data_IF_649483838075
#
_entry.id   IF_649483838075
#
_cell.length_a   1.000
_cell.length_b   1.000
_cell.length_c   1.000
_cell.angle_alpha   90.00
_cell.angle_beta   90.00
_cell.angle_gamma   90.00
#
_symmetry.space_group_name_H-M   'P 1'
#
loop_
_entity.id
_entity.type
_entity.pdbx_description
1 polymer ?
#
# COMPACT_ATOMS: atom_id res chain seq x y z
N UNK A 1 18.08 15.49 -51.33
CA UNK A 1 19.67 14.76 -50.93
C UNK A 1 19.28 14.01 -49.96
N UNK A 2 19.01 13.12 -50.33
CA UNK A 2 18.72 11.97 -49.14
C UNK A 2 20.24 11.45 -48.91
N UNK A 3 20.49 11.19 -47.72
CA UNK A 3 21.70 10.39 -47.07
C UNK A 3 21.21 9.34 -46.48
N UNK A 4 21.73 8.15 -46.96
CA UNK A 4 21.27 6.46 -46.53
C UNK A 4 21.92 6.12 -45.27
N UNK A 5 21.33 6.09 -44.51
CA UNK A 5 21.15 5.45 -42.83
C UNK A 5 21.94 4.12 -42.94
N UNK A 6 23.11 3.52 -42.93
CA UNK A 6 23.57 2.40 -42.80
C UNK A 6 23.56 2.03 -41.35
N UNK A 7 22.45 0.58 -41.28
CA UNK A 7 22.66 -0.12 -40.46
C UNK A 7 24.02 -0.67 -40.07
N UNK A 8 24.43 -0.53 -38.83
CA UNK A 8 25.62 -1.25 -38.31
C UNK A 8 24.67 -1.79 -36.68
N UNK A 9 25.31 -2.96 -36.66
CA UNK A 9 25.12 -3.76 -35.41
C UNK A 9 26.11 -3.60 -34.63
N UNK A 10 25.80 -3.06 -33.19
CA UNK A 10 26.73 -2.93 -32.61
C UNK A 10 26.60 -3.99 -31.18
N UNK A 11 26.69 -5.03 -31.68
CA UNK A 11 27.05 -6.15 -30.58
C UNK A 11 27.83 -5.15 -29.30
N UNK A 12 27.59 -5.23 -28.18
CA UNK A 12 28.18 -5.59 -26.82
C UNK A 12 28.78 -3.87 -26.05
N UNK A 13 27.83 -3.92 -25.08
CA UNK A 13 28.54 -3.68 -23.64
C UNK A 13 27.53 -3.76 -22.71
N UNK A 14 27.28 -5.03 -22.23
CA UNK A 14 26.45 -5.26 -20.99
C UNK A 14 26.37 -4.41 -19.72
N UNK A 15 26.15 -2.95 -19.90
CA UNK A 15 25.59 -1.90 -19.34
C UNK A 15 24.39 -2.47 -17.82
N UNK A 16 24.74 -3.20 -16.85
CA UNK A 16 23.65 -3.19 -16.25
C UNK A 16 22.43 -2.84 -15.94
N UNK A 17 21.70 -2.97 -15.97
CA UNK A 17 20.37 -2.84 -16.65
C UNK A 17 19.72 -1.76 -14.88
N UNK A 18 19.55 -0.36 -15.14
CA UNK A 18 19.14 0.42 -13.89
C UNK A 18 18.01 -0.67 -12.74
N UNK A 19 18.66 -0.86 -11.75
CA UNK A 19 17.91 -1.79 -10.70
C UNK A 19 16.73 -1.55 -10.44
N UNK A 20 16.48 0.31 -10.41
CA UNK A 20 15.33 1.21 -10.12
C UNK A 20 14.76 1.78 -11.57
N UNK A 21 13.18 1.32 -11.65
CA UNK A 21 12.63 1.87 -12.82
C UNK A 21 12.06 3.37 -12.16
N UNK A 22 11.87 4.02 -13.78
CA UNK A 22 10.62 5.57 -13.09
C UNK A 22 9.52 5.05 -13.48
N UNK A 23 9.24 3.92 -14.01
CA UNK A 23 7.90 3.14 -14.34
C UNK A 23 7.08 4.53 -15.31
N UNK A 24 8.06 4.73 -16.62
CA UNK A 24 7.24 5.97 -17.56
C UNK A 24 6.82 5.00 -18.14
N UNK A 25 6.66 4.11 -18.86
CA UNK A 25 5.99 3.44 -19.91
C UNK A 25 5.76 2.29 -18.99
N UNK A 26 4.09 1.84 -19.48
CA UNK A 26 4.09 0.43 -19.26
C UNK A 26 4.72 -0.82 -20.30
N UNK A 27 4.97 -2.05 -19.95
CA UNK A 27 5.63 -2.76 -20.31
C UNK A 27 4.86 -3.64 -21.76
N UNK A 28 5.26 -3.87 -22.27
CA UNK A 28 4.40 -4.80 -23.41
C UNK A 28 4.27 -6.13 -23.38
N UNK A 29 3.95 -6.36 -22.12
CA UNK A 29 3.93 -8.14 -21.87
C UNK A 29 2.61 -8.46 -21.56
N UNK A 30 2.17 -9.77 -21.86
CA UNK A 30 0.78 -10.44 -21.61
C UNK A 30 1.50 -10.91 -20.18
N UNK A 31 0.62 -10.55 -19.32
CA UNK A 31 0.17 -11.30 -17.73
C UNK A 31 -0.86 -11.94 -17.28
N UNK A 32 -1.03 -13.55 -16.91
CA UNK A 32 -2.11 -13.88 -16.69
C UNK A 32 -2.78 -13.17 -15.68
N UNK A 33 -3.62 -13.28 -15.05
CA UNK A 33 -4.43 -12.32 -14.15
C UNK A 33 -4.63 -12.63 -13.31
N UNK A 34 -4.33 -14.29 -12.80
CA UNK A 34 -3.57 -14.79 -11.43
C UNK A 34 -2.08 -13.84 -11.13
N UNK A 35 -1.51 -13.73 -12.03
CA UNK A 35 -0.25 -13.26 -12.00
C UNK A 35 -0.10 -11.44 -11.27
N UNK A 36 -1.40 -11.24 -12.26
CA UNK A 36 -1.79 -9.76 -12.25
C UNK A 36 -2.19 -9.31 -11.14
N UNK A 37 -3.37 -9.94 -9.87
CA UNK A 37 -3.71 -9.89 -8.93
C UNK A 37 -2.43 -10.43 -7.86
N UNK A 38 -1.96 -11.40 -7.85
CA UNK A 38 -0.45 -11.78 -6.64
C UNK A 38 0.11 -10.76 -6.39
N UNK A 39 1.08 -10.17 -7.97
CA UNK A 39 1.80 -9.16 -8.13
C UNK A 39 1.55 -7.86 -7.74
N UNK A 40 0.13 -7.77 -7.80
CA UNK A 40 -0.17 -6.27 -7.25
C UNK A 40 -0.37 -6.36 -5.29
N UNK A 41 -1.04 -7.91 -4.86
CA UNK A 41 -0.85 -8.04 -3.62
C UNK A 41 -0.04 -7.70 -2.39
N UNK A 42 1.19 -8.78 -3.01
CA UNK A 42 2.84 -8.45 -3.02
C UNK A 42 3.35 -7.16 -2.64
N UNK A 43 3.37 -6.15 -3.79
CA UNK A 43 3.88 -4.92 -3.74
C UNK A 43 2.67 -4.08 -2.43
N UNK A 44 1.56 -4.62 -2.50
CA UNK A 44 0.86 -3.94 -1.68
C UNK A 44 0.77 -3.74 0.27
N UNK A 45 1.61 -5.29 -0.19
CA UNK A 45 1.63 -5.43 1.51
C UNK A 45 3.11 -4.64 1.69
N UNK A 46 4.08 -4.34 1.11
CA UNK A 46 5.29 -3.38 1.35
C UNK A 46 4.83 -2.38 1.34
N UNK A 47 3.88 -1.85 0.37
CA UNK A 47 3.51 -0.28 0.55
C UNK A 47 2.39 -0.09 1.81
N UNK A 48 1.85 -0.91 2.19
CA UNK A 48 1.19 -0.83 3.41
C UNK A 48 1.77 -1.09 5.11
N UNK A 49 2.73 -1.94 4.59
CA UNK A 49 4.01 -2.11 6.05
C UNK A 49 4.95 -0.75 6.17
N UNK A 50 5.03 -0.10 4.68
CA UNK A 50 5.50 1.04 5.31
C UNK A 50 4.63 2.57 6.07
N UNK A 51 3.49 2.29 5.48
CA UNK A 51 2.49 3.21 5.87
C UNK A 51 2.34 3.28 7.88
N UNK A 52 2.24 1.23 7.80
CA UNK A 52 2.39 1.08 9.55
C UNK A 52 3.68 1.38 9.86
N UNK A 53 4.49 1.43 9.82
CA UNK A 53 5.84 2.03 10.07
C UNK A 53 5.71 3.18 10.39
N UNK A 54 5.78 3.93 9.09
CA UNK A 54 5.44 5.75 9.27
C UNK A 54 4.62 6.11 10.31
N UNK A 55 3.29 5.62 10.63
CA UNK A 55 2.20 6.00 11.46
C UNK A 55 2.10 5.58 13.08
N UNK A 56 3.61 4.41 13.12
CA UNK A 56 3.47 4.20 14.62
C UNK A 56 5.15 4.91 15.24
N UNK A 57 5.47 6.07 14.15
CA UNK A 57 6.64 6.74 14.15
C UNK A 57 8.14 6.08 14.36
N UNK A 58 8.27 5.10 13.60
CA UNK A 58 9.03 4.70 13.56
C UNK A 58 10.52 5.49 13.24
N UNK A 59 11.80 5.38 13.79
CA UNK A 59 12.97 5.87 13.32
C UNK A 59 13.50 5.74 11.74
N UNK A 60 14.33 7.05 10.83
CA UNK A 60 14.17 6.05 9.71
C UNK A 60 15.41 4.95 9.69
N UNK A 61 16.26 4.67 10.65
CA UNK A 61 17.07 3.35 10.28
C UNK A 61 16.37 1.97 10.51
N UNK A 62 15.29 2.47 11.45
CA UNK A 62 14.34 1.04 11.89
C UNK A 62 13.36 0.84 10.24
N UNK A 63 13.18 2.10 9.71
CA UNK A 63 11.98 2.08 8.32
C UNK A 63 13.08 1.24 7.25
N UNK A 64 14.37 1.54 7.60
CA UNK A 64 15.29 1.57 6.71
C UNK A 64 15.34 -0.09 6.25
N UNK A 65 15.51 -0.72 7.68
CA UNK A 65 15.90 -2.62 7.83
C UNK A 65 14.17 -2.90 7.31
N UNK A 66 13.10 -2.10 7.64
CA UNK A 66 11.87 -2.98 7.84
C UNK A 66 11.54 -2.86 5.88
N UNK A 67 11.77 -2.23 5.32
CA UNK A 67 11.70 -1.57 4.03
C UNK A 67 12.58 -2.94 3.39
N UNK A 68 13.41 -2.98 3.47
CA UNK A 68 14.44 -4.22 3.20
C UNK A 68 14.34 -5.58 3.33
N UNK A 69 13.76 -5.42 4.38
CA UNK A 69 12.88 -7.38 4.99
C UNK A 69 11.56 -7.50 3.49
N UNK A 70 10.59 -6.41 4.03
CA UNK A 70 9.22 -6.70 3.07
C UNK A 70 10.11 -6.57 1.70
N UNK A 71 10.32 -5.55 1.29
CA UNK A 71 10.98 -5.97 -0.21
C UNK A 71 11.58 -7.21 -0.28
N UNK A 72 12.40 -7.88 0.29
CA UNK A 72 12.99 -9.15 0.30
C UNK A 72 12.10 -10.21 0.22
N UNK A 73 11.18 -10.24 1.27
CA UNK A 73 10.14 -11.04 1.61
C UNK A 73 8.73 -11.49 0.62
N UNK A 74 8.75 -10.37 -0.02
CA UNK A 74 7.09 -10.15 -0.81
C UNK A 74 7.64 -10.07 -2.36
N UNK A 75 8.96 -9.52 -2.62
CA UNK A 75 8.91 -8.83 -4.17
C UNK A 75 10.22 -9.35 -4.72
N UNK A 76 11.03 -10.07 -4.11
CA UNK A 76 12.38 -10.95 -4.39
C UNK A 76 11.57 -12.37 -5.24
N UNK A 77 12.21 -13.00 -6.44
CA UNK A 77 11.76 -13.82 -6.71
C UNK A 77 13.50 -14.87 -6.86
N UNK A 78 13.34 -16.31 -7.65
CA UNK A 78 14.21 -16.77 -7.67
C UNK A 78 15.78 -16.07 -9.10
N UNK A 79 14.54 -15.42 -9.97
CA UNK A 79 15.54 -15.02 -11.07
C UNK A 79 15.21 -13.23 -10.68
N UNK A 80 16.54 -12.92 -11.21
CA UNK A 80 16.50 -11.22 -11.03
C UNK A 80 15.50 -10.59 -12.22
N UNK A 81 15.16 -11.13 -13.64
CA UNK A 81 14.36 -10.48 -14.66
C UNK A 81 13.02 -10.77 -13.96
N UNK A 82 12.54 -12.03 -13.16
CA UNK A 82 11.03 -12.07 -12.84
C UNK A 82 10.55 -11.11 -11.87
N UNK A 83 11.72 -11.18 -11.15
CA UNK A 83 12.30 -9.61 -9.79
C UNK A 83 11.59 -8.51 -10.44
N UNK A 84 12.09 -8.15 -11.87
CA UNK A 84 12.01 -6.74 -12.40
C UNK A 84 10.74 -6.96 -13.04
N UNK A 85 10.35 -7.88 -13.73
CA UNK A 85 8.84 -8.06 -14.46
C UNK A 85 7.95 -7.32 -13.07
N UNK A 86 8.18 -8.72 -11.76
CA UNK A 86 7.13 -8.45 -10.85
C UNK A 86 6.84 -6.77 -10.60
N UNK A 87 8.23 -6.20 -10.34
CA UNK A 87 8.25 -4.89 -9.47
C UNK A 87 7.39 -3.94 -10.41
N UNK A 88 7.95 -3.54 -12.40
CA UNK A 88 6.99 -3.12 -12.73
C UNK A 88 5.45 -3.38 -12.94
N UNK A 89 4.94 -4.17 -13.23
CA UNK A 89 3.58 -4.74 -12.98
C UNK A 89 3.01 -4.47 -12.52
N UNK A 90 3.53 -4.87 -11.12
CA UNK A 90 2.83 -4.22 -9.66
C UNK A 90 2.38 -3.03 -9.61
N UNK A 91 3.68 -2.18 -9.91
CA UNK A 91 3.19 -0.49 -9.90
C UNK A 91 2.14 -0.37 -10.71
N UNK A 92 2.30 -0.58 -11.99
CA UNK A 92 1.37 -0.48 -12.71
C UNK A 92 -0.22 -0.49 -12.63
N UNK A 93 -0.43 -2.05 -12.35
CA UNK A 93 -1.44 -3.00 -11.44
C UNK A 93 -2.52 -1.47 -10.12
N UNK A 94 -1.55 -1.41 -9.48
CA UNK A 94 -1.45 -0.59 -8.63
C UNK A 94 -1.76 1.44 -8.91
N UNK A 95 -1.17 1.36 -9.71
CA UNK A 95 -2.37 2.56 -10.26
C UNK A 95 -3.37 2.11 -11.12
N UNK A 96 -3.86 1.38 -11.36
CA UNK A 96 -5.24 1.24 -11.84
C UNK A 96 -5.93 1.31 -10.46
N UNK A 97 -5.65 0.66 -9.58
CA UNK A 97 -6.18 0.58 -7.96
C UNK A 97 -6.23 1.89 -7.28
N UNK A 98 -5.43 3.00 -7.62
CA UNK A 98 -5.72 3.73 -6.16
C UNK A 98 -5.43 5.34 -7.16
N UNK A 99 -5.58 5.00 -8.46
CA UNK A 99 -5.92 6.20 -9.44
C UNK A 99 -7.75 6.68 -9.16
N UNK A 100 -8.27 5.84 -8.60
CA UNK A 100 -9.96 6.51 -8.71
C UNK A 100 -9.87 7.49 -7.93
N UNK A 101 -10.10 7.25 -6.25
CA UNK A 101 -10.47 8.73 -5.60
C UNK A 101 -9.33 9.69 -5.33
N UNK A 102 -9.27 10.69 -4.92
CA UNK A 102 -7.92 11.74 -4.33
C UNK A 102 -7.27 11.52 -3.41
N UNK A 103 -8.06 10.78 -2.62
CA UNK A 103 -7.58 9.90 -0.82
C UNK A 103 -6.78 8.97 -1.22
N UNK A 104 -6.80 7.83 -1.56
CA UNK A 104 -6.29 6.78 -2.71
C UNK A 104 -5.34 7.28 -3.66
N UNK A 105 -5.22 8.47 -4.27
CA UNK A 105 -4.37 8.84 -4.97
C UNK A 105 -2.93 9.33 -4.23
N UNK A 106 -3.27 9.99 -3.13
CA UNK A 106 -2.24 11.15 -2.43
C UNK A 106 -1.81 9.79 -1.08
N UNK A 107 -2.41 8.60 -0.91
CA UNK A 107 -1.97 7.53 -0.17
C UNK A 107 -1.07 6.87 -0.68
N UNK A 108 -1.47 6.21 -2.50
CA UNK A 108 -0.11 5.55 -2.89
C UNK A 108 0.67 6.59 -3.44
N UNK A 109 0.40 7.53 -3.52
CA UNK A 109 1.36 8.80 -4.26
C UNK A 109 2.56 9.02 -3.09
N UNK A 110 2.58 9.22 -1.61
CA UNK A 110 2.98 9.08 -0.54
C UNK A 110 3.88 7.67 -0.20
N UNK A 111 3.46 6.53 -0.39
CA UNK A 111 3.98 5.61 0.08
C UNK A 111 4.56 5.07 -0.84
N UNK A 112 3.90 5.12 -2.56
CA UNK A 112 5.19 4.78 -3.85
C UNK A 112 6.78 5.73 -3.82
N UNK A 113 6.17 6.92 -3.12
CA UNK A 113 7.18 7.74 -3.09
C UNK A 113 8.15 7.69 -1.89
N UNK A 114 7.59 7.09 -1.16
CA UNK A 114 8.41 6.17 0.40
C UNK A 114 9.23 5.42 0.07
N UNK A 115 8.82 4.13 -0.98
CA UNK A 115 9.08 2.56 -1.55
C UNK A 115 10.48 3.35 -2.38
N UNK A 116 10.33 4.37 -3.41
CA UNK A 116 11.33 4.80 -4.38
C UNK A 116 12.29 5.79 -3.48
N UNK A 117 12.55 6.09 -2.54
CA UNK A 117 13.41 6.73 -1.78
C UNK A 117 14.14 5.69 -1.52
N UNK A 118 13.60 4.94 -0.54
CA UNK A 118 14.22 3.48 0.02
C UNK A 118 15.00 2.73 -0.15
N UNK A 119 14.33 2.41 -1.68
CA UNK A 119 15.08 1.92 -2.91
C UNK A 119 16.44 2.25 -3.37
N UNK A 120 16.40 3.83 -3.54
CA UNK A 120 16.98 4.63 -4.29
C UNK A 120 18.56 4.49 -3.39
N UNK A 121 18.57 4.68 -1.48
CA UNK A 121 19.33 4.79 -0.62
C UNK A 121 20.31 3.58 -1.02
N UNK A 122 19.40 2.41 -0.80
CA UNK A 122 19.98 0.39 -0.58
C UNK A 122 21.13 0.42 -2.20
N UNK A 123 20.73 0.82 -3.54
CA UNK A 123 20.99 1.23 -4.32
C UNK A 123 22.89 2.22 -4.81
N UNK A 124 22.85 2.71 -3.89
CA UNK A 124 23.34 4.12 -3.71
C UNK A 124 25.08 3.56 -2.99
N UNK A 125 24.91 2.87 -2.31
CA UNK A 125 26.42 1.98 -1.59
C UNK A 125 27.87 2.62 -2.65
N UNK A 126 27.66 2.29 -4.05
CA UNK A 126 28.58 3.12 -4.62
C UNK A 126 27.97 3.94 -5.29
N UNK A 127 28.62 4.94 -4.46
CA UNK A 127 28.77 6.40 -4.96
C UNK A 127 29.05 6.57 -6.96
N UNK A 128 30.40 5.75 -6.91
CA UNK A 128 30.65 5.32 -8.77
C UNK A 128 29.23 5.02 -9.25
N UNK A 129 28.88 4.43 -9.37
CA UNK A 129 28.16 3.90 -10.51
C UNK A 129 26.62 4.70 -10.55
N UNK A 130 26.15 5.60 -9.10
CA UNK A 130 25.17 6.59 -9.54
C UNK A 130 25.87 7.89 -10.02
N UNK A 131 27.35 8.28 -9.85
CA UNK A 131 28.26 9.02 -10.23
C UNK A 131 28.21 9.10 -11.79
N UNK A 132 28.23 8.12 -12.07
CA UNK A 132 28.32 7.68 -13.98
C UNK A 132 26.77 7.80 -14.72
N UNK A 133 26.13 7.24 -14.13
CA UNK A 133 24.44 7.81 -13.91
C UNK A 133 24.13 9.15 -14.28
N UNK A 134 24.16 9.46 -13.60
CA UNK A 134 23.71 11.24 -13.06
C UNK A 134 24.87 12.00 -13.80
N UNK A 135 25.91 11.98 -14.02
CA UNK A 135 27.10 12.71 -15.05
C UNK A 135 26.50 12.30 -16.41
N UNK A 136 26.22 11.06 -16.90
CA UNK A 136 24.95 10.61 -17.91
C UNK A 136 23.71 11.58 -18.75
N UNK A 137 23.24 11.91 -17.09
CA UNK A 137 22.06 13.22 -17.50
C UNK A 137 22.39 14.22 -17.65
N UNK A 138 23.15 14.48 -16.56
CA UNK A 138 23.58 16.19 -16.58
C UNK A 138 24.14 16.73 -17.68
N UNK A 139 24.93 15.86 -18.75
CA UNK A 139 26.00 15.58 -19.66
C UNK A 139 24.51 15.85 -20.51
N UNK A 140 23.45 15.40 -20.80
CA UNK A 140 22.24 15.27 -21.96
C UNK A 140 21.49 16.45 -21.22
N UNK A 141 21.23 17.36 -20.42
CA UNK A 141 20.80 18.59 -19.89
C UNK A 141 21.72 19.67 -20.61
N UNK A 142 22.89 19.27 -20.66
CA UNK A 142 23.83 20.71 -21.03
C UNK A 142 24.55 21.27 -20.19
N UNK A 143 24.81 20.34 -18.43
CA UNK A 143 25.70 20.76 -17.86
C UNK A 143 27.23 20.46 -17.66
N UNK A 144 27.99 21.04 -17.47
CA UNK A 144 29.56 21.03 -17.19
C UNK A 144 29.54 20.65 -16.36
N UNK A 145 30.84 19.26 -15.91
CA UNK A 145 30.93 18.59 -14.86
C UNK A 145 32.00 19.06 -14.33
N UNK A 146 32.34 19.70 -13.05
CA UNK A 146 33.58 19.72 -12.05
C UNK A 146 34.08 19.09 -11.97
N UNK A 147 35.03 18.67 -11.46
CA UNK A 147 36.07 17.59 -10.54
C UNK A 147 36.67 17.95 -9.68
N UNK A 148 35.46 17.87 -8.66
CA UNK A 148 35.57 18.15 -7.06
C UNK A 148 34.66 17.17 -6.71
N UNK A 149 35.90 17.25 -4.92
CA UNK A 149 35.42 15.97 -4.70
C UNK A 149 33.53 15.91 -4.24
N UNK A 150 32.91 17.46 -3.84
CA UNK A 150 31.55 17.63 -3.70
C UNK A 150 30.99 17.84 -4.97
N UNK A 151 30.70 16.67 -5.65
CA UNK A 151 29.73 17.11 -6.46
C UNK A 151 28.65 17.87 -6.63
N UNK A 152 28.37 19.19 -7.31
CA UNK A 152 27.33 19.97 -6.72
C UNK A 152 26.14 19.65 -8.17
N UNK A 153 25.12 19.32 -8.10
CA UNK A 153 24.48 19.86 -9.23
C UNK A 153 23.76 20.91 -9.18
N UNK A 154 23.47 21.19 -10.33
CA UNK A 154 22.73 22.91 -10.59
C UNK A 154 21.34 22.45 -11.25
N UNK A 155 20.48 23.37 -10.62
CA UNK A 155 19.34 22.75 -10.61
C UNK A 155 18.16 24.15 -10.83
N UNK A 156 17.21 24.47 -11.54
CA UNK A 156 16.49 25.34 -11.15
C UNK A 156 15.88 25.52 -9.89
N UNK A 157 16.07 26.04 -9.39
CA UNK A 157 15.35 26.16 -8.09
C UNK A 157 13.89 25.99 -7.52
N UNK A 158 13.15 25.78 -8.22
CA UNK A 158 11.46 25.46 -8.28
C UNK A 158 11.10 23.75 -8.89
N UNK A 159 12.33 22.99 -9.05
CA UNK A 159 12.44 21.70 -9.04
C UNK A 159 12.85 20.90 -7.50
N UNK A 160 13.48 22.19 -6.76
CA UNK A 160 13.92 21.32 -5.28
C UNK A 160 12.98 22.41 -3.98
N UNK A 161 12.01 22.25 -4.44
CA UNK A 161 11.40 23.41 -3.49
C UNK A 161 11.23 22.90 -2.18
N UNK A 162 11.34 21.23 -1.56
CA UNK A 162 11.35 20.95 -0.46
C UNK A 162 13.28 21.28 0.39
N UNK A 163 14.10 21.38 -0.54
CA UNK A 163 15.40 21.34 -0.20
C UNK A 163 15.55 22.90 0.28
N UNK A 164 15.18 23.87 -0.69
CA UNK A 164 14.80 25.19 -0.71
C UNK A 164 13.97 25.95 0.33
N UNK A 165 13.21 25.35 1.03
CA UNK A 165 11.68 25.66 1.81
C UNK A 165 12.59 25.54 2.94
N UNK A 166 13.33 24.31 3.22
CA UNK A 166 14.09 23.78 4.67
C UNK A 166 15.45 24.51 4.23
N UNK A 167 15.94 25.75 3.17
CA UNK A 167 17.11 26.23 3.73
C UNK A 167 18.26 25.19 3.21
N UNK A 168 18.44 23.94 2.58
CA UNK A 168 19.59 23.30 2.62
C UNK A 168 20.23 23.09 1.94
N UNK A 169 19.77 24.46 0.77
CA UNK A 169 20.53 24.12 -0.65
C UNK A 169 21.12 26.07 -0.87
N UNK A 170 22.22 25.81 -1.51
CA UNK A 170 22.98 27.05 -1.62
C UNK A 170 21.81 27.38 -2.97
N UNK A 171 21.53 29.15 -3.29
CA UNK A 171 20.93 29.84 -4.19
C UNK A 171 21.52 30.57 -4.58
N UNK A 172 21.84 30.43 -6.09
CA UNK A 172 22.05 31.58 -6.93
C UNK A 172 21.79 32.11 -7.85
N UNK A 173 21.23 33.05 -8.52
CA UNK A 173 20.45 33.45 -10.01
C UNK A 173 19.45 32.39 -10.66
N UNK A 174 18.71 32.51 -9.15
CA UNK A 174 17.59 31.34 -10.05
C UNK A 174 17.93 30.07 -10.10
N UNK A 175 19.34 29.22 -9.71
CA UNK A 175 19.33 27.74 -9.30
C UNK A 175 19.95 27.56 -7.78
N UNK A 176 19.71 26.33 -7.75
CA UNK A 176 19.67 25.88 -6.40
C UNK A 176 20.79 24.57 -6.59
N UNK A 177 21.85 25.05 -5.76
CA UNK A 177 23.46 23.84 -5.94
C UNK A 177 23.14 22.89 -4.68
N UNK A 178 22.97 21.39 -5.46
CA UNK A 178 22.62 20.24 -4.29
C UNK A 178 22.96 19.20 -4.27
N UNK A 179 23.94 18.76 -3.18
CA UNK A 179 24.90 18.14 -3.17
C UNK A 179 24.59 16.61 -3.38
N UNK A 180 25.77 15.78 -3.79
CA UNK A 180 25.12 14.19 -4.01
C UNK A 180 24.47 13.25 -2.65
N UNK A 181 24.88 14.01 -1.51
CA UNK A 181 23.84 13.46 -0.35
C UNK A 181 22.26 13.91 -0.44
N UNK A 182 21.98 14.85 -1.41
CA UNK A 182 20.74 15.43 -1.15
C UNK A 182 19.99 15.01 -2.94
N UNK A 183 20.84 14.24 -3.46
CA UNK A 183 20.41 13.94 -5.06
C UNK A 183 18.72 13.02 -4.79
N UNK A 184 19.11 12.32 -3.60
CA UNK A 184 17.54 11.40 -2.99
C UNK A 184 16.07 12.10 -3.20
N UNK A 185 16.62 13.43 -2.73
CA UNK A 185 15.73 14.12 -2.96
C UNK A 185 15.13 15.26 -3.92
N UNK A 186 15.49 15.34 -4.86
CA UNK A 186 15.61 16.32 -6.39
C UNK A 186 15.04 14.82 -7.23
N UNK A 187 15.67 13.29 -6.99
CA UNK A 187 15.17 12.19 -7.91
C UNK A 187 13.60 12.05 -7.20
N UNK A 188 13.59 11.82 -5.81
CA UNK A 188 12.29 11.49 -5.58
C UNK A 188 11.30 12.52 -5.83
N UNK A 189 11.51 13.59 -5.64
CA UNK A 189 10.10 14.97 -6.16
C UNK A 189 10.24 14.71 -7.42
N UNK A 190 11.14 14.30 -8.65
CA UNK A 190 10.76 15.01 -9.74
C UNK A 190 9.68 13.21 -10.47
N UNK A 191 10.36 12.13 -9.59
CA UNK A 191 9.46 10.71 -9.58
C UNK A 191 7.99 10.98 -8.69
N UNK A 192 7.78 11.48 -7.81
CA UNK A 192 6.41 12.08 -7.18
C UNK A 192 6.01 13.14 -8.07
N UNK A 193 6.28 13.82 -9.10
CA UNK A 193 5.54 14.71 -10.06
C UNK A 193 5.08 13.77 -11.08
N UNK A 194 5.83 13.10 -11.94
CA UNK A 194 5.74 12.48 -12.52
C UNK A 194 4.48 11.31 -12.81
N UNK A 195 4.64 10.68 -11.53
CA UNK A 195 3.89 9.54 -10.79
C UNK A 195 2.20 10.60 -10.35
N UNK A 196 2.26 11.52 -9.96
CA UNK A 196 1.23 12.20 -9.72
C UNK A 196 0.52 12.68 -11.00
N UNK A 197 0.77 13.37 -12.23
CA UNK A 197 0.29 13.15 -13.67
C UNK A 197 -0.22 11.58 -13.92
N UNK A 198 0.40 11.24 -14.14
CA UNK A 198 0.16 9.35 -14.53
C UNK A 198 -1.55 9.39 -14.33
N UNK A 199 -1.03 9.12 -12.40
CA UNK A 199 -2.26 8.58 -12.57
C UNK A 199 -3.78 9.43 -12.58
N UNK A 200 -3.77 10.72 -12.72
CA UNK A 200 -4.59 11.80 -12.93
C UNK A 200 -4.90 11.16 -14.64
N UNK A 201 -4.02 10.85 -15.93
CA UNK A 201 -4.53 10.15 -16.73
C UNK A 201 -4.82 8.63 -17.04
N UNK A 202 -3.85 8.03 -16.33
CA UNK A 202 -4.68 6.58 -15.85
C UNK A 202 -6.14 7.04 -15.10
N UNK A 203 -6.74 7.39 -14.52
CA UNK A 203 -7.99 7.72 -13.99
C UNK A 203 -8.87 8.03 -15.24
N UNK A 204 -8.23 9.09 -16.11
CA UNK A 204 -9.25 9.51 -17.47
C UNK A 204 -9.74 8.60 -18.54
N UNK A 205 -8.45 7.48 -18.59
CA UNK A 205 -8.60 6.44 -19.49
C UNK A 205 -9.86 5.49 -18.49
N UNK A 206 -9.28 5.19 -17.42
CA UNK A 206 -9.53 4.01 -16.95
C UNK A 206 -11.38 4.47 -16.84
N UNK A 207 -11.76 5.69 -16.68
CA UNK A 207 -13.18 5.92 -16.45
C UNK A 207 -14.06 6.04 -17.77
N UNK A 208 -13.40 6.76 -19.02
CA UNK A 208 -13.85 6.48 -20.19
C UNK A 208 -13.84 5.81 -20.94
N UNK A 209 -13.22 4.62 -20.81
CA UNK A 209 -12.85 3.10 -21.85
C UNK A 209 -12.27 1.87 -20.70
N UNK A 210 -11.44 1.60 -20.13
CA UNK A 210 -11.10 0.52 -19.50
C UNK A 210 -12.28 0.20 -18.54
N UNK A 211 -13.07 0.83 -18.19
CA UNK A 211 -14.18 -0.02 -16.74
C UNK A 211 -14.99 -0.72 -17.61
N UNK A 212 -15.74 -0.19 -18.96
CA UNK A 212 -16.93 -0.59 -19.31
C UNK A 212 -16.28 -2.17 -20.29
N UNK A 213 -14.95 -1.59 -21.22
CA UNK A 213 -14.33 -2.94 -22.04
C UNK A 213 -13.72 -3.91 -20.72
N UNK A 214 -13.43 -4.01 -19.90
CA UNK A 214 -12.86 -4.88 -19.08
C UNK A 214 -13.17 -4.66 -17.92
N UNK A 215 -15.41 -4.93 -17.58
CA UNK A 215 -16.00 -5.06 -17.06
C UNK A 215 -15.83 -6.24 -15.97
N UNK A 216 -16.18 -7.17 -16.96
CA UNK A 216 -15.55 -8.94 -16.27
C UNK A 216 -14.56 -9.45 -15.73
N UNK A 217 -13.36 -8.85 -16.11
CA UNK A 217 -12.03 -9.06 -16.59
C UNK A 217 -11.08 -8.18 -15.54
N UNK A 218 -10.82 -6.92 -15.35
CA UNK A 218 -9.88 -6.57 -14.07
C UNK A 218 -10.90 -5.14 -13.60
N UNK A 219 -12.17 -4.89 -14.12
CA UNK A 219 -13.04 -4.30 -12.99
C UNK A 219 -12.94 -4.89 -11.54
N UNK A 220 -13.64 -6.00 -11.80
CA UNK A 220 -13.60 -6.59 -10.21
C UNK A 220 -12.51 -6.81 -9.70
N UNK A 221 -11.03 -6.94 -10.18
CA UNK A 221 -9.91 -7.53 -9.71
C UNK A 221 -9.44 -5.81 -8.97
N UNK A 222 -9.68 -4.66 -9.49
CA UNK A 222 -8.61 -3.14 -9.58
C UNK A 222 -10.08 -3.05 -8.26
N UNK A 223 -11.48 -3.45 -8.15
CA UNK A 223 -12.02 -3.10 -7.18
C UNK A 223 -12.19 -3.68 -5.69
N UNK A 224 -11.60 -4.69 -5.98
CA UNK A 224 -11.79 -5.87 -4.70
C UNK A 224 -10.43 -5.34 -3.85
N UNK A 225 -8.96 -5.42 -4.82
CA UNK A 225 -7.52 -5.03 -4.12
C UNK A 225 -7.34 -3.33 -3.70
N UNK A 226 -9.00 -3.03 -3.46
CA UNK A 226 -8.70 -1.66 -3.23
C UNK A 226 -9.23 -1.69 -1.53
N UNK A 227 -10.14 -2.71 -1.42
CA UNK A 227 -11.00 -2.84 -0.13
C UNK A 227 -10.41 -3.95 0.59
N UNK A 228 -9.25 -4.81 -0.04
CA UNK A 228 -8.19 -6.10 0.02
C UNK A 228 -8.10 -5.90 2.16
N UNK A 229 -8.33 -6.62 2.79
CA UNK A 229 -7.81 -7.04 3.91
C UNK A 229 -6.43 -7.86 3.66
N UNK A 230 -5.29 -6.95 4.01
CA UNK A 230 -4.14 -8.07 3.71
C UNK A 230 -3.34 -8.58 5.03
N UNK A 231 -4.47 -8.57 5.88
CA UNK A 231 -3.69 -9.14 7.52
C UNK A 231 -3.91 -10.51 7.34
N UNK A 232 -3.59 -11.15 8.82
CA UNK A 232 -3.81 -12.58 8.69
C UNK A 232 -5.44 -12.71 8.61
N UNK A 233 -5.22 -14.18 8.25
CA UNK A 233 -6.84 -14.56 7.52
C UNK A 233 -6.95 -16.01 8.56
N UNK A 234 -7.68 -15.20 9.40
CA UNK A 234 -8.54 -15.25 10.84
C UNK A 234 -9.89 -16.33 10.51
N UNK A 235 -10.07 -16.43 8.94
CA UNK A 235 -10.90 -17.67 8.72
C UNK A 235 -10.99 -18.74 8.88
N UNK A 236 -9.59 -19.37 8.97
CA UNK A 236 -8.92 -20.65 9.04
C UNK A 236 -8.50 -20.48 10.76
N UNK A 237 -9.11 -21.53 11.39
CA UNK A 237 -8.31 -21.66 12.99
C UNK A 237 -7.21 -22.17 12.85
N UNK A 238 -6.05 -21.52 12.92
CA UNK A 238 -4.60 -22.23 13.17
C UNK A 238 -4.10 -22.85 14.46
N UNK A 239 -4.91 -22.40 15.69
CA UNK A 239 -4.52 -22.81 17.02
C UNK A 239 -5.79 -23.09 17.78
N UNK A 240 -6.45 -24.12 18.51
CA UNK A 240 -7.52 -24.63 19.12
C UNK A 240 -7.04 -24.17 20.41
N UNK A 241 -7.90 -23.16 21.18
CA UNK A 241 -7.86 -22.76 22.50
C UNK A 241 -8.85 -23.36 23.54
N UNK A 242 -9.14 -24.14 24.21
CA UNK A 242 -10.79 -24.03 24.82
C UNK A 242 -10.45 -22.75 25.82
N UNK A 243 -12.15 -22.39 25.06
CA UNK A 243 -12.23 -20.77 26.76
C UNK A 243 -13.78 -21.58 27.19
N UNK A 244 -13.47 -21.24 28.40
CA UNK A 244 -14.38 -21.49 29.26
C UNK A 244 -15.72 -20.34 29.17
N UNK A 245 -16.64 -20.42 29.39
CA UNK A 245 -17.61 -19.62 29.87
C UNK A 245 -17.46 -18.91 30.63
N UNK A 246 -16.65 -18.94 31.86
CA UNK A 246 -16.27 -18.32 33.05
C UNK A 246 -15.40 -17.04 32.62
N UNK A 247 -14.29 -17.75 31.49
CA UNK A 247 -13.45 -16.76 31.13
C UNK A 247 -13.95 -15.81 30.44
N UNK A 248 -14.91 -15.70 29.72
CA UNK A 248 -15.11 -14.52 28.78
C UNK A 248 -15.06 -13.40 29.27
N UNK A 249 -15.55 -13.03 30.39
CA UNK A 249 -15.22 -11.94 31.38
C UNK A 249 -14.30 -11.47 31.51
N UNK A 250 -13.48 -12.35 32.08
CA UNK A 250 -11.77 -11.86 31.85
C UNK A 250 -10.88 -11.64 30.79
N UNK A 251 -11.48 -12.01 29.58
CA UNK A 251 -11.42 -12.18 28.34
C UNK A 251 -11.63 -10.73 27.40
N UNK A 252 -13.03 -10.48 27.71
CA UNK A 252 -13.31 -9.49 27.46
C UNK A 252 -12.49 -7.83 27.93
N UNK A 253 -11.97 -8.03 28.75
CA UNK A 253 -11.15 -7.27 29.95
C UNK A 253 -9.86 -6.77 29.03
N UNK A 254 -9.73 -8.01 28.80
CA UNK A 254 -7.85 -8.18 28.50
C UNK A 254 -7.71 -7.99 27.00
N UNK A 255 -8.56 -8.79 26.56
CA UNK A 255 -8.14 -8.96 25.26
C UNK A 255 -9.32 -8.70 24.06
N UNK A 256 -10.36 -8.60 24.49
CA UNK A 256 -11.22 -8.09 23.17
C UNK A 256 -10.91 -6.77 22.89
N UNK A 257 -10.76 -6.33 21.13
CA UNK A 257 -11.03 -4.88 21.14
C UNK A 257 -11.79 -4.12 21.34
N UNK A 258 -11.68 -3.07 21.46
CA UNK A 258 -12.70 -1.50 22.23
C UNK A 258 -13.86 -1.76 21.15
N UNK A 259 -14.25 -2.47 20.07
CA UNK A 259 -15.37 -2.57 19.49
C UNK A 259 -15.97 -3.54 20.02
N UNK A 260 -15.41 -4.86 19.87
CA UNK A 260 -16.24 -6.20 20.81
C UNK A 260 -16.13 -5.92 22.25
N UNK A 261 -15.64 -5.26 22.73
CA UNK A 261 -15.71 -4.86 24.25
C UNK A 261 -16.78 -4.01 24.68
N UNK A 262 -17.29 -2.77 23.66
CA UNK A 262 -18.47 -2.13 24.17
C UNK A 262 -19.52 -3.08 23.61
N UNK A 263 -19.84 -3.95 22.36
CA UNK A 263 -20.53 -4.85 22.38
C UNK A 263 -21.13 -5.55 23.52
N UNK A 264 -20.22 -6.35 24.08
CA UNK A 264 -20.26 -6.85 24.90
C UNK A 264 -21.03 -6.46 26.40
N UNK A 265 -19.69 -5.48 26.65
CA UNK A 265 -20.74 -4.04 27.70
C UNK A 265 -22.52 -4.30 27.65
N UNK A 266 -22.65 -3.51 26.70
CA UNK A 266 -24.26 -3.21 26.18
C UNK A 266 -24.95 -4.63 25.88
N UNK A 267 -24.33 -5.68 25.47
CA UNK A 267 -24.88 -6.78 25.77
C UNK A 267 -25.50 -7.57 27.63
N UNK A 268 -24.56 -7.04 27.69
CA UNK A 268 -24.42 -7.38 29.75
C UNK A 268 -25.55 -6.53 30.05
N UNK A 269 -25.47 -4.98 29.86
CA UNK A 269 -26.40 -4.31 30.49
C UNK A 269 -27.91 -4.31 30.25
N UNK A 270 -28.17 -4.32 28.67
CA UNK A 270 -29.60 -4.45 27.71
C UNK A 270 -30.15 -5.68 27.82
N UNK A 271 -29.31 -6.63 28.12
CA UNK A 271 -29.85 -8.40 27.47
C UNK A 271 -30.54 -8.43 26.56
N UNK A 272 -29.80 -7.20 25.25
CA UNK A 272 -30.21 -7.07 23.27
C UNK A 272 -29.33 -6.25 23.27
N UNK A 273 -28.96 -7.19 21.67
CA UNK A 273 -27.89 -6.14 21.14
C UNK A 273 -29.02 -5.79 19.68
N UNK A 274 -28.90 -5.21 18.87
CA UNK A 274 -29.92 -5.10 17.49
C UNK A 274 -28.87 -5.91 16.55
N UNK A 275 -29.81 -6.35 15.69
CA UNK A 275 -29.38 -6.50 14.41
C UNK A 275 -27.67 -6.66 14.42
N UNK A 276 -27.36 -5.30 13.93
CA UNK A 276 -25.77 -4.91 13.39
C UNK A 276 -24.64 -5.72 14.65
N UNK A 277 -25.40 -5.53 15.55
CA UNK A 277 -24.79 -6.01 16.89
C UNK A 277 -24.56 -7.58 17.40
N UNK A 278 -25.45 -7.92 16.90
CA UNK A 278 -25.30 -9.60 17.84
C UNK A 278 -24.60 -9.91 16.32
N UNK A 279 -24.59 -9.32 15.03
CA UNK A 279 -23.79 -10.23 13.61
C UNK A 279 -22.51 -9.67 14.10
N UNK A 280 -21.96 -8.39 14.35
CA UNK A 280 -20.63 -8.09 14.98
C UNK A 280 -19.96 -8.96 15.72
N UNK A 281 -20.89 -9.02 16.92
CA UNK A 281 -20.01 -10.03 18.25
C UNK A 281 -20.16 -11.58 18.09
N UNK A 282 -21.50 -11.51 17.72
CA UNK A 282 -21.91 -13.26 17.39
C UNK A 282 -21.01 -13.78 16.25
N UNK A 283 -20.37 -13.18 15.24
CA UNK A 283 -19.36 -13.97 14.56
C UNK A 283 -17.84 -14.18 14.84
N UNK A 284 -17.33 -12.51 15.65
CA UNK A 284 -16.58 -12.90 16.42
C UNK A 284 -16.50 -13.75 17.49
N UNK A 285 -17.88 -14.54 18.28
CA UNK A 285 -17.50 -15.35 19.02
C UNK A 285 -17.89 -16.70 18.49
N UNK A 286 -18.24 -16.74 17.16
CA UNK A 286 -18.03 -18.20 16.69
C UNK A 286 -16.90 -19.30 16.53
N UNK A 287 -15.86 -18.43 16.81
CA UNK A 287 -14.86 -19.59 16.99
C UNK A 287 -14.94 -20.37 18.48
N UNK A 288 -16.27 -20.57 19.32
CA UNK A 288 -15.98 -21.51 20.18
C UNK A 288 -17.63 -21.51 20.98
N UNK A 289 -18.67 -22.15 20.07
CA UNK A 289 -19.52 -22.92 20.25
C UNK A 289 -19.90 -23.92 19.38
N UNK A 290 -20.06 -25.48 19.97
CA UNK A 290 -20.60 -26.04 19.26
C UNK A 290 -22.64 -26.89 19.71
N UNK A 291 -22.66 -26.11 20.79
CA UNK A 291 -23.97 -26.23 21.80
C UNK A 291 -24.46 -25.10 23.04
N UNK A 292 -25.89 -24.46 22.02
CA UNK A 292 -26.64 -24.01 22.65
C UNK A 292 -28.34 -24.04 22.21
N UNK A 293 -29.26 -23.72 22.88
CA UNK A 293 -30.69 -23.87 23.02
C UNK A 293 -31.52 -23.29 22.39
N UNK A 294 -32.59 -23.42 22.16
CA UNK A 294 -33.90 -23.26 21.23
C UNK A 294 -34.54 -21.98 20.55
N UNK A 295 -34.02 -20.90 21.86
CA UNK A 295 -34.54 -19.19 21.45
C UNK A 295 -33.56 -18.22 20.59
N UNK A 296 -32.01 -18.72 21.07
CA UNK A 296 -30.96 -17.79 19.73
C UNK A 296 -30.90 -19.23 18.98
N UNK A 297 -31.23 -20.47 18.74
CA UNK A 297 -30.60 -21.32 17.70
C UNK A 297 -30.99 -20.87 16.59
N UNK A 298 -31.74 -20.17 15.60
CA UNK A 298 -31.76 -19.60 14.70
C UNK A 298 -30.34 -18.45 14.31
N UNK A 299 -30.41 -17.45 14.98
CA UNK A 299 -29.37 -17.09 14.68
C UNK A 299 -27.73 -17.68 14.32
N UNK A 300 -27.59 -18.08 15.79
CA UNK A 300 -26.51 -19.00 15.86
C UNK A 300 -26.00 -19.89 14.81
N UNK A 301 -27.19 -21.00 14.59
CA UNK A 301 -27.61 -21.91 12.96
C UNK A 301 -27.19 -20.78 12.41
N UNK A 302 -27.48 -19.93 11.37
CA UNK A 302 -27.38 -18.66 10.52
C UNK A 302 -26.02 -18.42 10.91
N UNK A 303 -25.37 -17.93 11.40
CA UNK A 303 -23.92 -18.36 11.29
C UNK A 303 -23.17 -18.89 11.40
N UNK A 304 -23.57 -19.92 11.46
CA UNK A 304 -22.41 -21.36 11.31
C UNK A 304 -23.25 -22.26 9.70
N UNK A 305 -24.05 -21.45 9.25
CA UNK A 305 -24.33 -21.52 7.40
C UNK A 305 -25.78 -22.94 7.78
N UNK A 306 -26.05 -23.09 9.03
CA UNK A 306 -27.29 -24.25 8.93
C UNK A 306 -28.78 -23.95 8.87
N UNK A 307 -28.48 -22.64 8.85
CA UNK A 307 -30.07 -22.10 8.40
C UNK A 307 -30.49 -21.47 7.46
N UNK A 308 -31.32 -20.57 6.56
CA UNK A 308 -31.17 -19.24 5.70
C UNK A 308 -30.69 -19.80 4.03
N UNK A 309 -29.73 -18.94 3.50
CA UNK A 309 -29.40 -18.83 2.53
C UNK A 309 -27.92 -20.43 2.57
N UNK A 310 -27.63 -20.92 3.43
CA UNK A 310 -26.83 -21.67 4.11
C UNK A 310 -25.45 -21.60 3.78
N UNK A 311 -25.38 -19.93 4.28
CA UNK A 311 -23.91 -19.53 3.43
C UNK A 311 -23.08 -19.31 5.07
N UNK A 312 -22.12 -19.86 4.95
CA UNK A 312 -20.68 -19.84 6.47
C UNK A 312 -20.51 -18.75 6.58
N UNK A 313 -21.08 -17.66 7.37
CA UNK A 313 -20.68 -16.10 8.00
C UNK A 313 -19.29 -16.34 8.27
N UNK A 314 -18.52 -15.22 7.53
CA UNK A 314 -17.03 -15.21 8.56
C UNK A 314 -16.96 -14.21 9.69
N UNK A 315 -16.24 -14.11 10.27
CA UNK A 315 -15.99 -12.83 11.27
C UNK A 315 -15.87 -11.51 10.35
N UNK A 316 -15.74 -10.62 10.86
CA UNK A 316 -15.69 -9.17 10.83
C UNK A 316 -14.43 -8.72 10.43
N UNK A 317 -14.08 -8.79 9.20
CA UNK A 317 -12.60 -7.54 9.42
C UNK A 317 -12.81 -6.50 9.82
N UNK A 318 -11.67 -6.10 10.41
CA UNK A 318 -11.78 -4.16 10.91
C UNK A 318 -12.15 -3.07 10.07
N UNK A 319 -11.60 -3.80 8.26
CA UNK A 319 -12.79 -2.90 7.02
C UNK A 319 -13.85 -2.63 7.34
N UNK A 320 -14.52 -4.39 7.29
CA UNK A 320 -16.23 -3.98 7.14
C UNK A 320 -16.70 -3.58 8.48
N UNK A 321 -16.24 -3.77 9.85
CA UNK A 321 -16.44 -3.01 10.88
C UNK A 321 -16.31 -1.54 10.84
N UNK A 322 -15.37 -1.07 10.31
CA UNK A 322 -14.92 0.30 9.82
C UNK A 322 -16.04 1.18 8.79
N UNK A 323 -16.75 0.57 7.67
CA UNK A 323 -17.53 0.59 6.77
C UNK A 323 -19.16 0.31 6.92
N UNK A 324 -19.56 -0.19 8.35
CA UNK A 324 -20.27 -0.54 8.62
C UNK A 324 -21.31 0.53 9.51
N UNK A 325 -21.51 1.79 9.58
CA UNK A 325 -22.46 2.71 9.93
C UNK A 325 -23.36 2.57 10.77
N UNK A 326 -23.16 2.89 12.48
CA UNK A 326 -24.63 2.44 13.18
C UNK A 326 -25.66 3.48 13.03
N UNK A 327 -26.94 3.23 13.18
CA UNK A 327 -27.61 3.53 13.14
C UNK A 327 -27.94 4.19 15.10
N UNK A 328 -28.70 4.97 14.86
CA UNK A 328 -29.28 5.50 16.11
C UNK A 328 -29.63 4.25 17.47
N UNK A 329 -29.31 4.70 18.24
CA UNK A 329 -29.17 3.12 19.00
C UNK A 329 -28.61 1.84 18.76
N UNK A 330 -27.74 1.96 17.66
CA UNK A 330 -26.95 0.98 17.92
C UNK A 330 -25.69 1.17 18.12
N UNK A 331 -25.28 -0.39 18.76
CA UNK A 331 -23.84 -0.34 19.33
C UNK A 331 -22.25 -0.66 18.66
N UNK A 332 -22.98 -1.23 17.33
CA UNK A 332 -21.89 -1.86 16.52
C UNK A 332 -20.98 -0.87 15.47
N UNK A 333 -19.76 -1.54 14.96
CA UNK A 333 -19.46 -0.56 14.44
C UNK A 333 -17.68 -0.30 14.81
N UNK A 334 -17.09 0.39 14.24
CA UNK A 334 -15.47 0.88 15.20
C UNK A 334 -15.70 2.09 15.80
N UNK A 335 -15.32 2.02 17.46
CA UNK A 335 -15.46 3.15 18.37
C UNK A 335 -14.61 4.31 17.80
N UNK A 336 -13.30 3.92 17.02
CA UNK A 336 -12.75 4.62 16.51
C UNK A 336 -13.08 5.51 16.12
N UNK A 337 -14.22 5.32 15.20
CA UNK A 337 -14.74 6.45 13.68
C UNK A 337 -15.93 6.73 13.89
N UNK A 338 -16.48 5.90 14.99
CA UNK A 338 -18.25 5.96 14.92
C UNK A 338 -18.46 6.34 16.60
N UNK A 339 -18.15 6.49 16.95
CA UNK A 339 -18.29 6.99 18.68
C UNK A 339 -16.76 7.89 18.75
N UNK A 340 -17.95 9.49 19.59
CA UNK A 340 -16.75 10.40 19.76
C UNK A 340 -16.01 9.91 21.05
N UNK A 341 -14.84 10.22 21.43
CA UNK A 341 -14.43 10.20 22.67
C UNK A 341 -15.17 11.34 23.75
N UNK A 342 -15.49 10.96 24.75
CA UNK A 342 -16.20 11.09 25.75
C UNK A 342 -15.27 12.32 26.03
N UNK A 343 -15.14 13.48 25.84
CA UNK A 343 -14.41 14.28 27.04
C UNK A 343 -14.96 14.65 28.06
N UNK A 344 -14.07 13.52 29.08
CA UNK A 344 -14.64 13.84 30.55
C UNK A 344 -14.96 15.46 31.04
N UNK A 345 -15.86 16.24 30.60
CA UNK A 345 -16.59 17.20 32.12
C UNK A 345 -15.64 17.09 33.03
#
# INVERSE_FOLDING_TARGET
MEIVRSQRKTSDSSAAAPTISLYRSAPDIEVRLDDFELFAIDRLRVLKGISDGLSRGKKPEEMEKLVSELWRTNMRLQEQSETMEKDVISHFVLRLVYCRTEDQRKWFLSMETALFRYRFRFESPDSQNVKDKLIQVARSIGQPVVNSDAIFFKVPFEEVAELVSNRRVFLFKGYAYVAMNQVVSLVATQFRSLLSKALVLTNRKWTSTIREEEKDRLTPIVEALSTSYLGPDYSQAKEFGEVSLKDIDQLANSSFPLCMRHLFEKLREEHHLKHGGRMQLGLFLKVGSERFDKEYAYSVRHNYGKEGKRTDYTPYSCQKIISSTPGVGDHHGCPYRHFRVYEPK
#
